data_IF_749871320925
#
_entry.id   IF_749871320925
#
_cell.length_a   1.000
_cell.length_b   1.000
_cell.length_c   1.000
_cell.angle_alpha   90.00
_cell.angle_beta   90.00
_cell.angle_gamma   90.00
#
_symmetry.space_group_name_H-M   'P 1'
#
loop_
_entity.id
_entity.type
_entity.pdbx_description
1 polymer ?
#
# COMPACT_ATOMS: atom_id res chain seq x y z
N UNK A 1 2.98 22.09 -7.49
CA UNK A 1 3.56 21.51 -8.13
C UNK A 1 5.23 21.69 -7.79
N UNK A 2 6.02 21.43 -6.31
CA UNK A 2 7.41 22.07 -6.45
C UNK A 2 7.98 21.64 -7.47
N UNK A 3 8.92 22.44 -7.93
CA UNK A 3 10.14 22.02 -9.20
C UNK A 3 11.05 21.03 -9.04
N UNK A 4 11.02 20.32 -7.61
CA UNK A 4 11.74 19.61 -7.13
C UNK A 4 11.42 17.51 -7.19
N UNK A 5 10.08 17.68 -7.70
CA UNK A 5 9.41 15.92 -8.00
C UNK A 5 9.51 15.48 -6.54
N UNK A 6 10.07 16.01 -5.60
CA UNK A 6 10.26 14.98 -4.15
C UNK A 6 9.15 14.64 -3.47
N UNK A 7 8.44 15.97 -3.25
CA UNK A 7 7.33 15.36 -2.09
C UNK A 7 5.96 14.43 -2.44
N UNK A 8 5.81 14.22 -4.05
CA UNK A 8 4.91 13.50 -4.40
C UNK A 8 5.32 12.11 -4.58
N UNK A 9 6.59 11.65 -4.05
CA UNK A 9 6.87 10.14 -3.67
C UNK A 9 6.00 9.81 -2.53
N UNK A 10 6.00 10.09 -1.50
CA UNK A 10 4.98 10.19 -0.24
C UNK A 10 3.48 9.92 -0.40
N UNK A 11 2.98 10.47 -1.55
CA UNK A 11 1.82 10.73 -1.53
C UNK A 11 1.13 10.24 -2.69
N UNK A 12 1.39 8.93 -2.31
CA UNK A 12 0.72 7.28 -2.84
C UNK A 12 -0.95 7.17 -2.87
N UNK A 13 -1.51 7.99 -4.22
CA UNK A 13 -3.10 7.86 -3.80
C UNK A 13 -3.51 6.83 -3.51
N UNK A 14 -3.10 5.08 -3.06
CA UNK A 14 -3.63 3.97 -2.33
C UNK A 14 -3.27 4.53 -0.85
N UNK A 15 -2.45 4.91 -0.09
CA UNK A 15 -2.15 5.43 1.02
C UNK A 15 -3.67 5.91 1.75
N UNK A 16 -4.01 7.73 0.46
CA UNK A 16 -5.45 7.84 1.40
C UNK A 16 -6.47 7.08 1.31
N UNK A 17 -6.39 5.75 0.98
CA UNK A 17 -7.75 4.84 1.23
C UNK A 17 -7.28 4.13 2.19
N UNK A 18 -5.94 3.77 2.57
CA UNK A 18 -5.56 3.00 4.11
C UNK A 18 -5.76 3.67 5.08
N UNK A 19 -5.63 5.23 4.99
CA UNK A 19 -5.31 6.23 6.19
C UNK A 19 -7.09 6.18 6.34
N UNK A 20 -8.05 5.82 5.22
CA UNK A 20 -9.49 6.06 5.76
C UNK A 20 -9.67 4.11 6.52
N UNK A 21 -9.22 3.40 5.93
CA UNK A 21 -9.06 2.10 6.25
C UNK A 21 -8.47 2.35 7.95
N UNK A 22 -7.26 2.50 8.19
CA UNK A 22 -7.00 2.41 9.25
C UNK A 22 -7.04 3.43 10.65
N UNK A 23 -7.91 4.66 10.54
CA UNK A 23 -8.22 5.58 11.06
C UNK A 23 -9.90 5.33 11.07
N UNK A 24 -10.68 5.01 10.24
CA UNK A 24 -11.79 5.15 10.55
C UNK A 24 -12.59 3.76 10.12
N UNK A 25 -11.53 2.82 10.22
CA UNK A 25 -12.06 1.57 10.70
C UNK A 25 -11.08 0.84 11.10
N UNK A 26 -10.34 1.11 12.65
CA UNK A 26 -9.52 0.01 13.06
C UNK A 26 -9.65 -1.61 13.67
N UNK A 27 -11.12 -1.78 13.30
CA UNK A 27 -10.94 -3.45 13.53
C UNK A 27 -11.28 -3.94 12.51
N UNK A 28 -11.61 -3.73 11.69
CA UNK A 28 -11.10 -3.96 10.23
C UNK A 28 -10.03 -5.20 10.06
N UNK A 29 -10.09 -6.51 9.67
CA UNK A 29 -9.20 -7.20 9.29
C UNK A 29 -8.32 -6.65 8.45
N UNK A 30 -8.75 -5.90 7.20
CA UNK A 30 -7.77 -5.34 6.20
C UNK A 30 -7.30 -4.21 7.15
N UNK A 31 -7.48 -3.74 7.87
CA UNK A 31 -7.15 -2.43 8.73
C UNK A 31 -5.33 -2.66 9.19
N UNK A 32 -5.40 -3.99 9.95
CA UNK A 32 -4.33 -4.18 10.95
C UNK A 32 -2.73 -4.25 10.36
N UNK A 33 -1.99 -3.93 11.27
CA UNK A 33 -0.44 -3.95 10.69
C UNK A 33 -0.03 -4.87 9.42
N UNK A 34 -0.05 -5.67 9.93
CA UNK A 34 0.04 -7.20 8.94
C UNK A 34 -0.31 -7.23 7.73
N UNK A 35 -1.77 -7.02 7.56
CA UNK A 35 -2.43 -6.83 6.05
C UNK A 35 -1.69 -5.12 5.63
N UNK A 36 -2.29 -4.20 6.47
CA UNK A 36 -1.34 -2.89 6.01
C UNK A 36 -0.16 -3.06 5.28
N UNK A 37 0.91 -3.09 6.05
CA UNK A 37 1.93 -2.83 5.84
C UNK A 37 2.34 -4.30 4.48
N UNK A 38 2.13 -5.61 4.76
CA UNK A 38 2.49 -6.63 4.13
C UNK A 38 1.67 -6.37 2.61
N UNK A 39 0.13 -6.17 2.18
CA UNK A 39 -0.38 -5.79 1.40
C UNK A 39 -0.03 -5.20 0.14
N UNK A 40 0.66 -3.48 1.31
CA UNK A 40 1.38 -2.76 0.58
C UNK A 40 2.31 -3.07 -0.54
N UNK A 41 3.76 -3.76 0.76
CA UNK A 41 5.03 -4.48 0.49
C UNK A 41 4.85 -5.63 -0.90
N UNK A 42 3.26 -6.50 -0.86
CA UNK A 42 3.20 -7.59 -1.84
C UNK A 42 2.94 -7.19 -2.70
N UNK A 43 1.53 -6.19 -3.04
CA UNK A 43 1.27 -5.40 -4.20
C UNK A 43 2.73 -4.36 -4.81
N UNK A 44 3.32 -4.17 -4.30
CA UNK A 44 4.54 -2.61 -5.07
C UNK A 44 5.38 -4.24 -5.29
N UNK A 45 6.11 -4.94 -4.86
CA UNK A 45 6.64 -6.23 -5.42
C UNK A 45 6.22 -6.97 -6.83
N UNK A 46 4.62 -7.11 -6.80
CA UNK A 46 4.10 -7.67 -7.95
C UNK A 46 3.93 -6.70 -8.55
N UNK A 47 3.51 -5.78 -8.77
CA UNK A 47 3.54 -3.94 -9.25
C UNK A 47 4.91 -3.93 -10.46
N UNK A 48 5.76 -4.06 -9.40
CA UNK A 48 7.17 -3.80 -10.12
C UNK A 48 7.75 -4.77 -11.03
N UNK A 49 7.36 -5.92 -10.71
CA UNK A 49 7.78 -7.27 -11.33
C UNK A 49 7.26 -7.18 -12.19
N UNK A 50 5.75 -6.97 -12.56
CA UNK A 50 4.79 -6.77 -13.99
C UNK A 50 5.40 -6.09 -14.78
N UNK A 51 5.88 -4.60 -14.52
CA UNK A 51 6.37 -3.47 -14.95
C UNK A 51 7.60 -3.97 -15.58
N UNK A 52 8.64 -4.33 -15.44
CA UNK A 52 10.00 -4.95 -15.56
C UNK A 52 9.64 -5.64 -16.82
N UNK A 53 8.24 -6.62 -16.67
CA UNK A 53 8.35 -7.83 -17.51
C UNK A 53 7.75 -7.29 -18.81
N UNK A 54 6.24 -7.02 -18.29
CA UNK A 54 5.46 -6.51 -19.41
C UNK A 54 6.05 -5.00 -20.25
N UNK A 55 7.10 -4.21 -19.06
CA UNK A 55 7.04 -2.45 -19.80
C UNK A 55 5.81 -2.08 -19.65
N UNK A 56 5.96 -1.05 -20.96
CA UNK A 56 4.66 -0.11 -21.00
C UNK A 56 3.29 -1.11 -21.88
N UNK A 57 3.10 -2.72 -21.57
CA UNK A 57 2.53 -3.70 -22.14
C UNK A 57 0.73 -2.79 -22.40
N UNK A 58 1.14 -1.63 -22.18
CA UNK A 58 -0.67 -0.87 -22.85
C UNK A 58 -1.56 -1.49 -22.06
N UNK A 59 -3.11 -1.61 -22.01
CA UNK A 59 -4.12 -1.99 -21.66
C UNK A 59 -3.96 -3.18 -20.66
N UNK A 60 -3.42 -3.92 -20.76
CA UNK A 60 -2.88 -5.45 -20.04
C UNK A 60 -2.31 -5.28 -19.00
N UNK A 61 -1.26 -4.52 -18.66
CA UNK A 61 -0.39 -4.39 -17.69
C UNK A 61 -0.86 -4.16 -16.43
N UNK A 62 -1.94 -3.34 -16.17
CA UNK A 62 -2.12 -2.68 -15.50
C UNK A 62 -3.45 -3.73 -14.70
N UNK A 63 -4.54 -4.29 -15.07
CA UNK A 63 -5.09 -5.10 -14.74
C UNK A 63 -4.36 -6.85 -14.43
N UNK A 64 -3.53 -6.54 -14.92
CA UNK A 64 -2.70 -7.85 -14.11
C UNK A 64 -2.27 -8.08 -13.23
N UNK A 65 -1.33 -7.06 -13.24
CA UNK A 65 -0.78 -6.10 -11.90
C UNK A 65 -1.78 -5.95 -10.71
N UNK A 66 -2.91 -5.37 -10.47
CA UNK A 66 -3.45 -5.66 -9.82
C UNK A 66 -4.50 -7.23 -9.27
N UNK A 67 -4.32 -7.62 -10.52
CA UNK A 67 -5.35 -9.54 -10.40
C UNK A 67 -4.09 -10.14 -9.64
N UNK A 68 -3.11 -10.20 -9.93
CA UNK A 68 -0.94 -10.55 -9.22
C UNK A 68 -1.49 -10.10 -8.31
N UNK A 69 -1.26 -9.14 -7.50
CA UNK A 69 -1.02 -8.29 -6.56
C UNK A 69 -2.72 -9.11 -5.30
N UNK A 70 -3.90 -9.27 -5.88
CA UNK A 70 -4.73 -9.58 -5.09
C UNK A 70 -4.90 -11.52 -4.52
N UNK A 71 -4.84 -12.06 -5.83
CA UNK A 71 -3.57 -13.77 -5.75
C UNK A 71 -2.37 -13.25 -4.23
N UNK A 72 -1.96 -12.70 -4.20
CA UNK A 72 -0.58 -12.78 -3.95
C UNK A 72 -0.99 -12.30 -2.54
N UNK A 73 -1.56 -11.11 -2.10
CA UNK A 73 -2.34 -10.98 -0.74
C UNK A 73 -3.15 -12.01 -0.20
N UNK A 74 -3.71 -12.83 -1.20
CA UNK A 74 -4.40 -13.92 -0.44
C UNK A 74 -4.14 -14.74 -0.17
N UNK A 75 -2.46 -15.43 -1.23
CA UNK A 75 -1.76 -16.49 -0.27
C UNK A 75 -0.91 -16.45 0.30
N UNK A 76 -0.77 -14.91 0.81
CA UNK A 76 0.28 -14.41 2.37
C UNK A 76 -0.85 -14.57 3.57
N UNK A 77 -1.79 -13.88 3.43
CA UNK A 77 -2.80 -13.72 4.57
C UNK A 77 -2.89 -12.39 4.36
N UNK A 78 -2.61 -11.21 3.65
CA UNK A 78 -2.09 -10.25 3.61
C UNK A 78 -3.05 -9.24 3.05
N UNK A 79 -4.49 -9.24 2.53
CA UNK A 79 -5.20 -8.95 2.19
C UNK A 79 -5.20 -7.06 2.73
N UNK A 80 -5.30 -6.43 1.68
CA UNK A 80 -5.31 -4.95 1.84
C UNK A 80 -5.78 -4.22 0.46
N UNK A 81 -6.78 -4.04 0.71
CA UNK A 81 -7.83 -3.25 -0.71
C UNK A 81 -6.89 -2.52 -1.46
N UNK A 82 -6.08 -1.16 -0.43
CA UNK A 82 -5.42 -0.49 -0.99
C UNK A 82 -4.02 -0.61 -2.15
N UNK A 83 -3.67 -2.23 -1.19
CA UNK A 83 -2.42 -2.68 -1.86
C UNK A 83 -2.98 -2.51 -3.58
N UNK A 84 -4.13 -3.21 -4.33
CA UNK A 84 -4.37 -3.25 -5.58
C UNK A 84 -4.02 -1.65 -6.10
N UNK A 85 -3.98 -0.60 -5.56
CA UNK A 85 -3.63 0.58 -6.46
C UNK A 85 -2.24 0.76 -6.05
N UNK A 86 -1.71 0.17 -4.99
CA UNK A 86 0.34 0.06 -5.26
C UNK A 86 0.43 -0.53 -6.44
N UNK A 87 0.17 -1.72 -6.58
CA UNK A 87 0.24 -2.11 -7.78
C UNK A 87 0.02 -1.57 -9.08
N UNK A 88 -1.07 -0.61 -9.05
CA UNK A 88 -1.34 0.07 -9.89
C UNK A 88 -0.38 1.20 -10.28
N UNK A 89 -0.26 1.74 -9.29
CA UNK A 89 1.04 3.03 -9.14
C UNK A 89 2.21 2.57 -9.75
N UNK A 90 2.47 1.28 -9.71
CA UNK A 90 3.99 0.80 -9.72
C UNK A 90 4.23 0.55 -11.50
N UNK A 91 2.97 0.52 -11.80
CA UNK A 91 2.80 -0.05 -13.29
C UNK A 91 2.75 1.89 -13.89
N UNK A 92 1.94 2.69 -13.40
CA UNK A 92 1.45 3.97 -14.28
C UNK A 92 2.10 4.93 -14.09
N UNK A 93 3.00 4.88 -12.65
CA UNK A 93 3.32 5.98 -11.95
C UNK A 93 4.77 6.76 -12.79
N UNK A 94 4.92 6.61 -13.63
CA UNK A 94 6.07 7.17 -14.68
C UNK A 94 7.61 6.97 -14.10
N UNK A 95 8.33 8.13 -14.98
CA UNK A 95 9.66 7.82 -14.71
C UNK A 95 10.27 7.61 -12.95
N UNK A 96 9.28 8.85 -12.27
CA UNK A 96 10.06 8.89 -10.78
C UNK A 96 9.46 7.52 -10.20
N UNK A 97 8.14 6.63 -10.40
CA UNK A 97 8.40 5.25 -9.76
C UNK A 97 8.67 4.10 -10.32
N UNK A 98 9.63 4.28 -11.69
CA UNK A 98 10.09 3.62 -12.89
C UNK A 98 11.28 3.72 -12.15
N UNK A 99 11.89 4.26 -12.37
CA UNK A 99 13.76 4.56 -11.90
C UNK A 99 13.94 4.17 -10.41
N UNK A 100 13.16 3.74 -9.54
CA UNK A 100 13.27 3.44 -8.17
C UNK A 100 13.28 1.41 -8.04
N UNK A 101 12.74 1.43 -9.24
CA UNK A 101 12.67 -0.14 -9.47
C UNK A 101 11.82 -1.02 -8.20
N UNK A 102 12.54 -1.83 -7.58
CA UNK A 102 12.68 -2.35 -6.49
C UNK A 102 12.81 -1.42 -4.99
N UNK A 103 13.56 -0.67 -5.29
CA UNK A 103 13.48 0.13 -3.83
C UNK A 103 12.07 1.09 -3.76
N UNK A 104 11.11 0.87 -4.80
CA UNK A 104 10.00 1.33 -4.58
C UNK A 104 9.09 0.50 -3.16
N UNK A 105 9.39 -0.95 -3.27
CA UNK A 105 9.10 -1.60 -2.10
C UNK A 105 9.63 -1.25 -1.04
N UNK A 106 10.82 -0.01 -0.26
CA UNK A 106 11.05 0.45 0.49
C UNK A 106 10.94 1.65 1.06
N UNK A 107 10.96 2.19 0.13
CA UNK A 107 10.62 3.81 -0.17
C UNK A 107 10.31 3.84 -1.49
N UNK A 108 9.42 4.44 -0.98
CA UNK A 108 8.36 5.08 -0.23
C UNK A 108 7.49 4.42 0.63
N UNK A 109 6.92 2.67 -0.37
CA UNK A 109 5.98 2.26 0.28
C UNK A 109 5.85 1.28 1.75
N UNK A 110 7.34 0.61 1.83
CA UNK A 110 7.37 0.02 3.37
C UNK A 110 7.16 0.77 4.60
N UNK A 111 8.23 1.93 4.17
CA UNK A 111 8.36 3.27 5.34
C UNK A 111 6.72 3.85 5.23
N UNK A 112 6.11 4.29 4.12
CA UNK A 112 4.81 5.00 4.37
C UNK A 112 3.76 4.56 5.01
N UNK A 113 3.99 2.67 4.94
CA UNK A 113 2.85 1.61 5.59
C UNK A 113 3.20 2.16 7.09
N UNK A 114 4.92 1.97 7.15
CA UNK A 114 4.68 1.53 8.66
C UNK A 114 5.13 3.37 9.62
N UNK A 115 4.86 4.17 8.58
CA UNK A 115 4.41 5.60 9.29
C UNK A 115 3.04 5.52 9.56
N UNK A 116 2.45 5.47 8.41
CA UNK A 116 0.72 5.33 9.03
C UNK A 116 0.20 4.46 10.03
N UNK A 117 1.14 3.38 10.19
CA UNK A 117 0.80 2.02 11.29
C UNK A 117 0.88 3.08 12.49
N UNK A 118 1.48 3.43 12.35
CA UNK A 118 2.66 4.41 13.99
C UNK A 118 1.63 5.50 14.10
N UNK A 119 0.52 5.82 13.04
CA UNK A 119 -0.01 6.84 13.78
C UNK A 119 -1.60 6.79 13.68
N UNK A 120 -1.76 5.23 13.28
CA UNK A 120 -3.01 4.55 13.81
C UNK A 120 -2.99 4.65 15.14
N UNK A 121 -1.80 3.49 15.08
CA UNK A 121 -1.28 3.35 16.63
C UNK A 121 -1.64 4.67 17.51
N UNK A 122 -1.03 5.38 17.58
CA UNK A 122 -1.13 6.49 18.18
C UNK A 122 -2.69 6.98 18.54
N UNK A 123 -3.40 7.34 17.43
CA UNK A 123 -4.59 7.74 17.40
C UNK A 123 -5.47 7.29 17.54
N UNK A 124 -5.42 6.24 17.56
CA UNK A 124 -6.91 5.18 17.93
C UNK A 124 -6.61 4.49 19.25
N UNK A 125 -5.43 4.56 20.24
CA UNK A 125 -5.16 3.90 21.25
C UNK A 125 -5.34 5.67 22.04
N UNK A 126 -5.30 6.52 22.12
CA UNK A 126 -5.83 7.86 22.70
C UNK A 126 -6.86 8.37 22.48
N UNK A 127 -7.42 8.14 21.67
CA UNK A 127 -8.88 7.80 21.90
C UNK A 127 -9.60 7.57 23.08
N UNK A 128 -9.35 6.55 24.09
CA UNK A 128 -9.71 6.15 25.32
C UNK A 128 -11.02 4.83 24.67
N UNK A 129 -11.35 4.58 23.65
CA UNK A 129 -12.67 3.95 23.10
C UNK A 129 -12.36 2.59 23.23
N UNK A 130 -12.49 1.47 23.67
CA UNK A 130 -12.36 -0.11 23.41
C UNK A 130 -12.50 -0.06 21.93
N UNK A 131 -13.52 0.29 21.47
CA UNK A 131 -13.93 0.18 19.75
C UNK A 131 -12.69 0.06 19.13
N UNK A 132 -11.96 1.63 19.74
CA UNK A 132 -10.78 1.77 18.76
C UNK A 132 -9.30 1.16 18.95
N UNK A 133 -9.46 0.15 19.34
CA UNK A 133 -8.13 -0.50 19.83
C UNK A 133 -7.81 -0.80 18.99
N UNK A 134 -6.32 -0.32 18.77
CA UNK A 134 -5.10 -0.61 17.50
C UNK A 134 -3.75 -1.23 18.27
N UNK A 135 -3.32 -2.17 17.11
CA UNK A 135 -4.11 -3.19 16.37
C UNK A 135 -5.51 -3.80 17.19
N UNK A 136 -5.84 -4.68 16.03
CA UNK A 136 -7.00 -5.22 17.16
C UNK A 136 -6.53 -6.96 17.05
N UNK A 137 -7.38 -7.83 17.87
CA UNK A 137 -6.80 -9.64 18.17
C UNK A 137 -8.00 -9.51 17.01
N UNK A 138 -7.09 -9.94 15.51
CA UNK A 138 -7.97 -11.18 15.24
C UNK A 138 -7.87 -12.16 15.80
N UNK A 139 -9.08 -12.84 15.98
CA UNK A 139 -8.82 -14.40 16.43
C UNK A 139 -9.28 -15.71 15.52
#
# INVERSE_FOLDING_TARGET
MDSNGRVSLFLIGSFGASAVLAYGAPQAPFSQPRNLIGGHCISALVGVSVYLLAGDAGIFACPLAVSLAIVAMQLTGTVHPPGGATALIAVIGGSNIHDLGYWYILCPVALGACIMVGVAWVVNNLSGEKSRKYPHKTD
#
